data_IF_140834727780
#
_entry.id   IF_140834727780
#
_cell.length_a   1.000
_cell.length_b   1.000
_cell.length_c   1.000
_cell.angle_alpha   90.00
_cell.angle_beta   90.00
_cell.angle_gamma   90.00
#
_symmetry.space_group_name_H-M   'P 1'
#
loop_
_entity.id
_entity.type
_entity.pdbx_description
1 polymer ?
#
# COMPACT_ATOMS: atom_id res chain seq x y z
N UNK A 1 -19.96 -18.49 57.33
CA UNK A 1 -20.52 -17.22 58.35
C UNK A 1 -19.42 -16.65 58.41
N UNK A 2 -19.18 -15.49 58.84
CA UNK A 2 -18.01 -14.84 59.39
C UNK A 2 -18.41 -13.82 60.65
N UNK A 3 -17.96 -13.26 61.55
CA UNK A 3 -16.96 -11.62 61.03
C UNK A 3 -15.55 -11.55 62.32
N UNK A 4 -14.89 -9.97 62.39
CA UNK A 4 -15.28 -8.78 62.00
C UNK A 4 -13.84 -8.17 61.87
N UNK A 5 -13.94 -6.99 60.96
CA UNK A 5 -13.67 -6.26 61.32
C UNK A 5 -12.86 -5.47 62.56
N UNK A 6 -11.98 -4.56 62.40
CA UNK A 6 -12.27 -2.48 61.71
C UNK A 6 -10.64 -1.80 61.28
N UNK A 7 -10.62 -1.26 60.25
CA UNK A 7 -11.12 0.56 60.35
C UNK A 7 -9.73 0.93 61.46
N UNK A 8 -9.11 1.75 60.20
CA UNK A 8 -8.56 2.94 61.28
C UNK A 8 -8.69 3.86 60.21
N UNK A 9 -9.52 5.58 60.56
CA UNK A 9 -9.44 5.96 59.82
C UNK A 9 -8.70 7.37 60.20
N UNK A 10 -8.83 8.68 59.62
CA UNK A 10 -8.32 9.81 59.95
C UNK A 10 -6.24 10.98 59.60
N UNK A 11 -6.02 11.59 58.58
CA UNK A 11 -5.72 12.91 59.55
C UNK A 11 -5.99 13.20 58.26
N UNK A 12 -6.96 14.48 58.49
CA UNK A 12 -6.95 15.63 57.57
C UNK A 12 -5.97 16.51 58.07
N UNK A 13 -5.18 17.40 57.06
CA UNK A 13 -4.46 18.42 57.59
C UNK A 13 -4.52 19.64 56.23
N UNK A 14 -5.93 20.18 56.98
CA UNK A 14 -5.92 21.70 56.33
C UNK A 14 -5.21 23.28 57.33
N UNK A 15 -4.60 23.64 56.53
CA UNK A 15 -3.94 25.01 56.87
C UNK A 15 -4.17 26.65 56.37
N UNK A 16 -4.90 27.44 56.43
CA UNK A 16 -4.72 28.58 55.82
C UNK A 16 -4.01 29.56 56.06
N UNK A 17 -4.41 30.54 55.50
CA UNK A 17 -3.85 32.35 55.60
C UNK A 17 -2.42 32.39 55.67
N UNK A 18 -2.43 33.62 54.43
CA UNK A 18 -1.89 35.00 55.17
C UNK A 18 -1.86 36.41 53.72
N UNK A 19 -2.88 37.34 53.48
CA UNK A 19 -3.00 38.32 52.67
C UNK A 19 -1.74 39.04 53.44
N UNK A 20 -1.03 39.57 52.32
CA UNK A 20 -0.20 40.97 52.88
C UNK A 20 -0.44 42.01 50.88
N UNK A 21 -1.34 42.93 51.14
CA UNK A 21 -1.48 43.71 49.90
C UNK A 21 0.02 44.97 50.41
N UNK A 22 0.77 44.99 49.38
CA UNK A 22 1.55 46.00 49.08
C UNK A 22 1.88 46.60 47.74
N UNK A 23 0.93 47.78 47.41
CA UNK A 23 1.09 48.55 46.38
C UNK A 23 2.51 49.47 45.63
N UNK A 24 2.24 49.12 44.61
CA UNK A 24 3.30 49.68 43.88
C UNK A 24 2.97 50.13 42.29
N UNK A 25 3.62 50.86 41.99
CA UNK A 25 2.92 51.55 40.97
C UNK A 25 3.82 51.30 39.40
N UNK A 26 2.76 51.19 38.57
CA UNK A 26 2.40 51.90 36.86
C UNK A 26 4.21 51.15 36.15
N UNK A 27 3.77 50.10 35.74
CA UNK A 27 4.15 49.81 34.17
C UNK A 27 3.48 49.66 32.96
N UNK A 28 3.40 50.23 31.87
CA UNK A 28 2.15 50.02 31.21
C UNK A 28 2.36 48.50 30.69
N UNK A 29 0.91 48.08 31.00
CA UNK A 29 0.55 46.68 30.39
C UNK A 29 0.47 46.97 28.39
N UNK A 30 1.80 46.33 28.03
CA UNK A 30 1.43 45.47 26.45
C UNK A 30 0.07 45.34 26.47
N UNK A 31 -0.95 45.84 25.42
CA UNK A 31 -2.07 44.58 25.15
C UNK A 31 -2.12 43.34 24.99
N UNK A 32 -2.52 42.31 25.20
CA UNK A 32 -2.29 41.04 24.07
C UNK A 32 -2.66 41.41 22.48
N UNK A 33 -1.22 41.23 21.72
CA UNK A 33 -1.58 41.57 20.46
C UNK A 33 -2.46 40.70 20.17
N UNK A 34 -4.07 41.21 19.85
CA UNK A 34 -4.83 40.40 19.02
C UNK A 34 -3.88 40.83 17.52
N UNK A 35 -4.36 39.83 16.66
CA UNK A 35 -4.29 40.04 15.52
C UNK A 35 -4.82 41.16 14.76
N UNK A 36 -4.85 41.71 14.27
CA UNK A 36 -5.62 43.03 13.69
C UNK A 36 -6.93 41.98 12.84
N UNK A 37 -7.81 41.89 13.34
CA UNK A 37 -9.12 41.37 12.39
C UNK A 37 -9.15 42.48 11.22
N UNK A 38 -8.48 41.32 9.87
CA UNK A 38 -8.10 41.83 8.76
C UNK A 38 -9.62 42.41 8.03
N UNK A 39 -9.80 43.70 7.55
CA UNK A 39 -10.92 44.00 6.97
C UNK A 39 -11.69 43.00 6.23
N UNK A 40 -13.34 43.09 6.37
CA UNK A 40 -13.91 42.61 5.48
C UNK A 40 -13.73 42.59 4.00
N UNK A 41 -12.85 44.26 3.70
CA UNK A 41 -12.90 44.41 2.29
C UNK A 41 -11.24 44.83 2.22
N UNK A 42 -10.85 44.28 0.68
CA UNK A 42 -9.58 44.86 0.12
C UNK A 42 -9.49 45.92 -0.62
N UNK A 43 -8.88 47.38 -0.60
CA UNK A 43 -9.14 48.53 -1.20
C UNK A 43 -7.80 48.30 -2.93
N UNK A 44 -8.28 47.95 -3.46
CA UNK A 44 -7.40 47.38 -4.90
C UNK A 44 -7.15 49.00 -5.90
N UNK A 45 -5.98 49.03 -6.24
CA UNK A 45 -5.88 50.60 -7.08
C UNK A 45 -7.00 50.52 -8.02
N UNK A 46 -6.72 51.61 -9.14
CA UNK A 46 -8.05 51.61 -9.94
C UNK A 46 -7.19 50.63 -11.11
N UNK A 47 -7.76 49.90 -12.25
CA UNK A 47 -9.42 50.13 -11.98
C UNK A 47 -10.86 49.06 -11.29
N UNK A 48 -9.94 48.47 -10.48
CA UNK A 48 -10.27 46.79 -9.93
C UNK A 48 -11.27 48.00 -8.93
N UNK A 49 -10.76 48.66 -7.88
CA UNK A 49 -11.73 49.42 -6.43
C UNK A 49 -12.07 48.56 -5.62
N UNK A 50 -12.52 48.62 -4.49
CA UNK A 50 -13.00 48.04 -3.72
C UNK A 50 -13.16 46.52 -3.69
N UNK A 51 -12.89 45.40 -3.50
CA UNK A 51 -13.39 43.96 -3.05
C UNK A 51 -13.38 43.44 -2.00
N UNK A 52 -14.38 42.56 -1.92
CA UNK A 52 -14.81 41.66 -0.85
C UNK A 52 -13.77 40.77 -0.55
N UNK A 53 -13.44 40.79 0.59
CA UNK A 53 -12.34 40.00 1.02
C UNK A 53 -12.31 38.33 1.32
N UNK A 54 -11.74 37.20 0.86
CA UNK A 54 -12.16 35.88 0.69
C UNK A 54 -11.48 34.73 1.24
N UNK A 55 -12.21 34.11 2.29
CA UNK A 55 -10.82 33.45 3.09
C UNK A 55 -10.36 32.30 2.17
N UNK A 56 -8.98 32.04 1.54
CA UNK A 56 -8.72 31.18 1.06
C UNK A 56 -8.78 30.24 1.93
N UNK A 57 -8.63 29.93 2.93
CA UNK A 57 -8.35 28.87 4.50
C UNK A 57 -9.55 28.19 4.22
N UNK A 58 -11.29 28.97 4.51
CA UNK A 58 -12.07 28.07 3.85
C UNK A 58 -12.58 27.86 2.52
N UNK A 59 -11.61 28.36 1.69
CA UNK A 59 -12.13 27.76 0.02
C UNK A 59 -11.21 26.71 0.03
N UNK A 60 -10.01 26.22 0.81
CA UNK A 60 -8.96 25.18 1.22
C UNK A 60 -9.85 24.07 1.70
N UNK A 61 -10.63 24.14 2.79
CA UNK A 61 -11.60 23.17 3.66
C UNK A 61 -12.75 23.18 2.97
N UNK A 62 -13.64 23.67 2.26
CA UNK A 62 -14.80 23.33 1.59
C UNK A 62 -14.40 21.95 0.83
N UNK A 63 -13.22 21.49 0.42
CA UNK A 63 -13.01 20.47 -0.43
C UNK A 63 -12.41 19.22 0.25
N UNK A 64 -12.35 19.32 1.65
CA UNK A 64 -11.85 18.40 2.35
C UNK A 64 -12.56 16.78 2.64
N UNK A 65 -14.25 17.06 2.03
CA UNK A 65 -14.75 16.04 1.97
C UNK A 65 -14.44 14.95 0.68
N UNK A 66 -13.24 15.24 -0.14
CA UNK A 66 -13.03 14.22 -1.27
C UNK A 66 -12.39 13.12 -0.79
N UNK A 67 -12.66 12.63 0.23
CA UNK A 67 -11.96 11.47 0.82
C UNK A 67 -11.95 10.05 0.24
N UNK A 68 -10.74 10.80 -0.85
CA UNK A 68 -10.17 9.18 -1.57
C UNK A 68 -9.22 8.10 -0.83
N UNK A 69 -9.06 8.26 0.21
CA UNK A 69 -8.20 7.27 1.55
C UNK A 69 -9.01 6.00 1.84
N UNK A 70 -10.12 6.43 1.72
CA UNK A 70 -11.37 5.54 2.70
C UNK A 70 -11.88 4.58 1.02
N UNK A 71 -11.50 4.90 0.21
CA UNK A 71 -11.97 3.87 -1.06
C UNK A 71 -9.93 3.30 -1.57
N UNK A 72 -8.94 3.93 -1.40
CA UNK A 72 -8.02 3.08 -1.81
C UNK A 72 -7.90 1.68 -0.81
N UNK A 73 -8.55 1.97 0.42
CA UNK A 73 -8.60 0.57 1.31
C UNK A 73 -9.81 -0.77 0.69
N UNK A 74 -10.44 0.16 -0.09
CA UNK A 74 -11.49 -1.00 -0.75
C UNK A 74 -11.11 -1.52 -2.31
N UNK A 75 -10.10 -0.25 -3.17
CA UNK A 75 -9.48 -0.77 -3.93
C UNK A 75 -8.41 -2.19 -4.05
N UNK A 76 -7.28 -2.46 -3.08
CA UNK A 76 -6.70 -3.10 -2.71
C UNK A 76 -6.86 -4.78 -2.44
N UNK A 77 -8.17 -5.15 -2.77
CA UNK A 77 -8.20 -6.53 -2.59
C UNK A 77 -8.67 -7.56 -3.63
N UNK A 78 -8.24 -6.91 -5.20
CA UNK A 78 -8.32 -8.17 -6.02
C UNK A 78 -7.83 -7.64 -7.32
N UNK A 79 -7.52 -8.71 -8.37
CA UNK A 79 -7.24 -8.80 -9.61
C UNK A 79 -7.59 -7.48 -10.24
N UNK A 80 -6.29 -6.40 -11.12
CA UNK A 80 -6.61 -5.09 -11.63
C UNK A 80 -6.78 -4.02 -10.31
N UNK A 81 -6.84 -4.56 -8.92
CA UNK A 81 -5.76 -3.41 -8.26
C UNK A 81 -5.69 -2.32 -8.30
N UNK A 82 -4.72 -2.34 -8.88
CA UNK A 82 -3.11 -1.66 -9.16
C UNK A 82 -3.66 -0.68 -10.38
N UNK A 83 -4.53 -1.05 -11.41
CA UNK A 83 -5.01 -0.18 -12.48
C UNK A 83 -6.46 0.86 -12.08
N UNK A 84 -7.14 0.00 -11.39
CA UNK A 84 -8.07 0.69 -10.10
C UNK A 84 -6.96 1.52 -9.08
N UNK A 85 -6.40 1.62 -8.22
CA UNK A 85 -5.48 2.25 -7.45
C UNK A 85 -4.90 3.30 -8.29
N UNK A 86 -3.95 3.63 -9.49
CA UNK A 86 -3.82 4.29 -10.39
C UNK A 86 -4.96 4.95 -10.70
N UNK A 87 -6.16 4.69 -11.50
CA UNK A 87 -7.47 5.04 -11.66
C UNK A 87 -7.91 6.54 -10.20
N UNK A 88 -7.79 5.72 -9.14
CA UNK A 88 -8.15 6.45 -7.97
C UNK A 88 -7.53 7.61 -7.39
N UNK A 89 -5.96 7.40 -7.43
CA UNK A 89 -4.92 8.27 -7.32
C UNK A 89 -4.86 9.14 -8.56
N UNK A 90 -5.01 8.94 -9.69
CA UNK A 90 -5.04 10.49 -10.59
C UNK A 90 -6.34 11.31 -10.55
N UNK A 91 -7.35 10.86 -10.21
CA UNK A 91 -8.85 11.11 -9.72
C UNK A 91 -8.33 12.40 -8.10
N UNK A 92 -7.50 11.77 -7.52
CA UNK A 92 -7.42 12.40 -6.70
C UNK A 92 -6.14 13.86 -6.32
N UNK A 93 -5.08 13.42 -7.11
CA UNK A 93 -3.80 14.17 -8.02
C UNK A 93 -5.38 15.30 -8.53
N UNK A 94 -5.93 15.17 -9.59
CA UNK A 94 -6.64 16.12 -10.37
C UNK A 94 -7.37 17.16 -8.81
N UNK A 95 -8.04 16.15 -8.26
CA UNK A 95 -8.89 17.04 -7.09
C UNK A 95 -7.69 18.20 -6.50
N UNK A 96 -6.40 17.58 -5.94
CA UNK A 96 -5.55 18.45 -5.52
C UNK A 96 -5.26 19.40 -6.25
N UNK A 97 -5.16 19.21 -7.55
CA UNK A 97 -4.50 20.48 -8.93
C UNK A 97 -5.96 21.29 -8.83
N UNK A 98 -7.43 21.28 -8.76
CA UNK A 98 -8.21 22.20 -8.51
C UNK A 98 -8.40 22.92 -8.05
N UNK A 99 -8.39 22.05 -6.17
CA UNK A 99 -7.91 23.04 -4.78
C UNK A 99 -6.87 23.88 -4.88
N UNK A 100 -5.43 23.66 -5.26
CA UNK A 100 -4.24 24.14 -5.45
C UNK A 100 -4.71 25.26 -6.52
N UNK A 101 -5.11 25.46 -7.50
CA UNK A 101 -5.78 26.63 -8.51
C UNK A 101 -6.51 27.41 -7.91
N UNK A 102 -7.40 26.76 -7.58
CA UNK A 102 -8.62 27.81 -6.35
C UNK A 102 -8.00 28.46 -5.30
N UNK A 103 -7.82 28.10 -4.57
CA UNK A 103 -6.69 28.66 -3.63
C UNK A 103 -5.86 30.08 -4.29
N UNK A 104 -4.98 29.37 -5.34
CA UNK A 104 -4.25 30.62 -5.98
C UNK A 104 -5.15 31.75 -6.40
N UNK A 105 -6.23 31.01 -6.96
CA UNK A 105 -7.42 32.20 -7.39
C UNK A 105 -7.59 33.40 -6.34
N UNK A 106 -8.32 32.67 -5.20
CA UNK A 106 -8.84 33.65 -4.19
C UNK A 106 -7.70 34.47 -3.39
N UNK A 107 -6.58 33.97 -3.41
CA UNK A 107 -5.26 34.62 -3.43
C UNK A 107 -4.75 35.84 -4.10
N UNK A 108 -5.13 35.49 -5.34
CA UNK A 108 -4.57 36.35 -6.63
C UNK A 108 -5.87 37.43 -6.53
N UNK A 109 -6.93 37.43 -6.46
CA UNK A 109 -8.21 37.93 -6.08
C UNK A 109 -8.19 38.82 -4.82
N UNK A 110 -7.32 38.20 -3.68
CA UNK A 110 -7.13 38.93 -2.19
C UNK A 110 -5.91 40.02 -2.56
N UNK A 111 -5.11 40.00 -3.27
CA UNK A 111 -3.77 40.56 -3.95
C UNK A 111 -3.91 41.52 -5.33
N UNK A 112 -5.26 42.38 -5.64
CA UNK A 112 -5.90 42.66 -6.81
C UNK A 112 -5.05 42.27 -7.57
N UNK A 113 -4.67 41.26 -7.82
CA UNK A 113 -4.11 41.04 -9.27
C UNK A 113 -5.51 40.58 -10.34
N UNK A 114 -6.50 39.85 -10.13
CA UNK A 114 -7.38 39.12 -10.93
C UNK A 114 -8.57 40.19 -10.26
N UNK A 115 -9.11 40.71 -11.53
CA UNK A 115 -10.58 41.44 -11.34
C UNK A 115 -11.97 40.82 -11.57
N UNK A 116 -13.14 41.17 -10.80
CA UNK A 116 -14.34 40.34 -9.92
C UNK A 116 -14.85 39.80 -11.10
N UNK A 117 -15.04 40.38 -12.14
CA UNK A 117 -15.63 39.37 -13.30
C UNK A 117 -14.94 38.42 -13.61
N UNK A 118 -13.50 38.35 -13.82
CA UNK A 118 -12.46 37.41 -14.29
C UNK A 118 -12.61 36.24 -12.99
N UNK A 119 -12.67 36.47 -11.95
CA UNK A 119 -12.41 35.71 -10.64
C UNK A 119 -13.64 34.73 -10.46
N UNK A 120 -14.84 35.90 -10.94
CA UNK A 120 -16.19 35.11 -10.65
C UNK A 120 -16.29 33.82 -11.90
N UNK A 121 -15.86 34.28 -12.97
CA UNK A 121 -16.02 33.32 -14.36
C UNK A 121 -15.25 31.81 -14.57
N UNK A 122 -13.64 32.42 -13.46
CA UNK A 122 -12.38 31.27 -13.21
C UNK A 122 -13.14 30.56 -11.89
N UNK A 123 -13.64 30.88 -11.10
CA UNK A 123 -14.04 30.14 -10.15
C UNK A 123 -15.23 29.25 -10.21
N UNK A 124 -16.69 30.07 -10.98
CA UNK A 124 -17.86 29.01 -11.58
C UNK A 124 -16.80 27.78 -12.28
N UNK A 125 -16.02 27.93 -13.86
CA UNK A 125 -15.05 27.27 -14.40
C UNK A 125 -14.74 26.39 -13.13
N UNK A 126 -13.75 26.34 -12.37
CA UNK A 126 -12.71 25.51 -11.06
C UNK A 126 -14.07 24.41 -10.20
N UNK A 127 -14.77 25.22 -9.88
CA UNK A 127 -16.22 24.65 -9.23
C UNK A 127 -16.97 23.73 -10.37
N UNK A 128 -17.34 23.68 -11.55
CA UNK A 128 -17.88 22.84 -12.47
C UNK A 128 -17.07 21.88 -12.50
N UNK A 129 -15.58 22.00 -13.22
CA UNK A 129 -15.02 20.82 -12.88
C UNK A 129 -14.51 19.87 -11.92
N UNK A 130 -15.03 20.35 -11.02
CA UNK A 130 -14.69 19.53 -9.40
C UNK A 130 -16.39 19.37 -9.24
N UNK A 131 -17.50 19.88 -9.19
CA UNK A 131 -18.72 19.22 -9.20
C UNK A 131 -18.48 17.78 -10.42
N UNK A 132 -18.07 18.09 -11.50
CA UNK A 132 -17.93 17.26 -12.87
C UNK A 132 -17.18 15.78 -12.21
N UNK A 133 -16.21 15.51 -11.56
CA UNK A 133 -15.15 15.07 -10.96
C UNK A 133 -15.93 13.99 -10.07
N UNK A 134 -16.60 15.30 -9.01
CA UNK A 134 -17.46 14.27 -7.85
C UNK A 134 -18.31 13.79 -8.62
N UNK A 135 -19.09 13.79 -9.33
CA UNK A 135 -20.37 12.90 -10.30
C UNK A 135 -19.50 12.05 -11.05
N UNK A 136 -18.40 12.05 -11.69
CA UNK A 136 -17.36 10.64 -12.28
C UNK A 136 -17.31 9.86 -10.68
N UNK A 137 -16.76 10.57 -10.01
CA UNK A 137 -16.40 9.42 -8.49
C UNK A 137 -17.56 8.86 -8.33
N UNK A 138 -18.56 9.73 -7.91
CA UNK A 138 -20.17 8.76 -7.09
C UNK A 138 -20.31 7.68 -8.58
N UNK A 139 -20.28 7.75 -9.63
CA UNK A 139 -21.11 6.66 -10.35
C UNK A 139 -20.10 5.62 -10.79
N UNK A 140 -18.90 5.78 -10.04
CA UNK A 140 -17.88 4.74 -10.14
C UNK A 140 -18.12 3.31 -9.74
N UNK A 141 -18.24 2.25 -10.70
CA UNK A 141 -18.55 0.62 -10.23
C UNK A 141 -17.42 -0.31 -9.94
N UNK A 142 -16.10 -0.33 -10.91
CA UNK A 142 -14.99 -0.80 -10.49
C UNK A 142 -14.85 -2.12 -10.85
N UNK A 143 -16.16 -2.97 -11.26
CA UNK A 143 -16.70 -4.20 -11.21
C UNK A 143 -16.01 -4.70 -12.52
N UNK A 144 -15.40 -4.22 -13.53
CA UNK A 144 -14.41 -4.57 -14.58
C UNK A 144 -13.46 -3.59 -15.17
N UNK A 145 -12.66 -4.38 -15.92
CA UNK A 145 -11.54 -3.37 -16.50
C UNK A 145 -12.20 -2.17 -17.43
N UNK A 146 -13.23 -2.34 -18.41
CA UNK A 146 -14.28 -1.10 -19.19
C UNK A 146 -14.65 -0.41 -18.03
N UNK A 147 -14.75 -0.45 -16.67
CA UNK A 147 -15.46 0.61 -15.71
C UNK A 147 -13.72 1.19 -15.75
N UNK A 148 -13.00 0.95 -15.55
CA UNK A 148 -11.63 1.50 -14.98
C UNK A 148 -11.17 2.19 -15.90
N UNK A 149 -10.96 1.56 -17.44
CA UNK A 149 -11.16 2.50 -18.68
C UNK A 149 -11.50 3.36 -18.71
N UNK A 150 -13.24 3.43 -18.39
CA UNK A 150 -14.61 4.76 -18.51
C UNK A 150 -13.95 5.40 -17.51
N UNK A 151 -13.79 5.33 -16.81
CA UNK A 151 -13.71 6.25 -15.60
C UNK A 151 -11.92 7.09 -15.53
N UNK A 152 -11.08 6.40 -15.87
CA UNK A 152 -9.79 7.19 -16.40
C UNK A 152 -9.92 8.32 -17.22
N UNK A 153 -10.65 7.82 -18.39
CA UNK A 153 -11.42 8.98 -19.68
C UNK A 153 -12.03 10.01 -19.13
N UNK A 154 -12.61 9.46 -17.96
CA UNK A 154 -13.18 10.74 -17.43
C UNK A 154 -12.12 11.78 -16.74
N UNK A 155 -11.60 10.78 -16.13
CA UNK A 155 -10.68 12.16 -15.54
C UNK A 155 -9.53 12.76 -16.47
N UNK A 156 -9.31 12.06 -17.48
CA UNK A 156 -8.63 12.84 -17.96
C UNK A 156 -9.10 13.28 -18.99
N UNK A 157 -10.28 13.73 -19.08
CA UNK A 157 -11.51 14.87 -19.87
C UNK A 157 -11.32 15.79 -19.01
N UNK A 158 -11.53 15.60 -17.80
CA UNK A 158 -11.46 17.09 -16.86
C UNK A 158 -10.31 17.33 -16.43
N UNK A 159 -8.95 16.76 -16.68
CA UNK A 159 -7.44 17.29 -16.85
C UNK A 159 -7.61 17.89 -17.93
N UNK A 160 -7.84 17.94 -19.07
CA UNK A 160 -8.01 18.36 -20.47
C UNK A 160 -8.73 19.88 -20.24
N UNK A 161 -9.80 19.48 -19.86
CA UNK A 161 -10.88 21.09 -19.43
C UNK A 161 -10.14 22.26 -18.26
N UNK A 162 -9.39 21.38 -17.55
CA UNK A 162 -8.82 22.38 -16.55
C UNK A 162 -7.65 22.85 -16.98
N UNK A 163 -6.68 22.53 -18.13
CA UNK A 163 -5.91 22.84 -18.31
C UNK A 163 -5.81 23.41 -19.83
N UNK A 164 -7.14 23.49 -20.40
CA UNK A 164 -7.76 24.48 -21.43
C UNK A 164 -7.58 24.01 -23.38
N UNK A 165 -7.28 22.76 -23.38
CA UNK A 165 -7.05 21.77 -24.02
C UNK A 165 -8.69 21.34 -24.15
N UNK A 166 -9.82 21.51 -24.92
CA UNK A 166 -10.81 21.15 -25.53
C UNK A 166 -10.70 20.02 -26.08
N UNK A 167 -10.48 18.85 -26.02
CA UNK A 167 -10.86 17.36 -26.95
C UNK A 167 -12.47 17.17 -27.37
N UNK A 168 -12.06 17.99 -28.17
CA UNK A 168 -13.35 17.40 -29.30
C UNK A 168 -13.33 16.17 -29.69
N UNK A 169 -14.90 15.63 -29.76
CA UNK A 169 -14.46 13.93 -30.00
C UNK A 169 -14.68 14.24 -31.54
N UNK A 170 -13.63 14.73 -32.59
CA UNK A 170 -13.55 14.32 -33.95
C UNK A 170 -14.42 14.01 -34.60
N UNK A 171 -16.15 14.07 -34.97
CA UNK A 171 -16.46 13.38 -36.56
C UNK A 171 -15.51 13.89 -37.06
N UNK A 172 -15.49 13.14 -38.16
CA UNK A 172 -14.11 13.01 -39.42
C UNK A 172 -12.81 12.61 -38.92
N UNK A 173 -12.28 11.79 -39.36
CA UNK A 173 -11.27 11.42 -40.37
C UNK A 173 -9.70 12.11 -40.25
N UNK A 174 -9.20 12.68 -39.05
CA UNK A 174 -8.10 13.02 -38.74
C UNK A 174 -7.34 12.91 -37.09
N UNK A 175 -7.46 11.58 -37.00
CA UNK A 175 -6.94 11.62 -35.47
C UNK A 175 -5.72 12.84 -35.38
N UNK A 176 -5.57 13.91 -34.36
CA UNK A 176 -4.39 14.02 -33.62
C UNK A 176 -3.10 12.53 -33.41
N UNK A 177 -2.03 12.75 -34.23
CA UNK A 177 -1.38 11.84 -33.88
C UNK A 177 -0.53 12.14 -32.22
N UNK A 178 -1.45 11.25 -31.58
CA UNK A 178 -1.00 11.34 -30.38
C UNK A 178 0.06 10.63 -30.43
N UNK A 179 1.40 11.32 -30.37
CA UNK A 179 2.62 10.29 -30.32
C UNK A 179 2.49 9.61 -29.04
N UNK A 180 2.25 8.50 -29.14
CA UNK A 180 2.27 7.57 -27.92
C UNK A 180 3.55 7.46 -27.94
N UNK A 181 3.73 7.59 -26.22
CA UNK A 181 4.91 7.65 -26.06
C UNK A 181 6.00 5.69 -26.40
N UNK A 182 6.91 5.99 -27.14
CA UNK A 182 7.54 5.11 -27.82
C UNK A 182 7.36 4.05 -27.04
N UNK A 183 7.20 3.15 -26.82
CA UNK A 183 7.16 1.78 -26.09
C UNK A 183 8.24 1.14 -26.73
N UNK A 184 9.46 1.22 -25.86
CA UNK A 184 10.47 0.69 -25.59
C UNK A 184 10.26 -0.81 -25.01
N UNK A 185 10.55 -1.68 -25.54
CA UNK A 185 10.51 -3.22 -25.59
C UNK A 185 11.81 -4.37 -25.37
N UNK A 186 12.48 -5.05 -24.94
CA UNK A 186 13.47 -5.94 -24.89
C UNK A 186 13.34 -7.39 -24.69
N UNK A 187 13.31 -8.08 -25.78
CA UNK A 187 12.81 -9.29 -25.89
C UNK A 187 13.31 -10.29 -24.65
N UNK A 188 13.30 -11.28 -24.42
CA UNK A 188 13.98 -12.03 -23.43
C UNK A 188 15.33 -12.95 -23.90
N UNK A 189 14.83 -13.20 -25.29
CA UNK A 189 16.57 -13.25 -25.80
C UNK A 189 17.77 -12.56 -25.38
N UNK A 190 16.93 -11.36 -25.52
CA UNK A 190 18.25 -10.37 -25.63
C UNK A 190 19.02 -9.89 -24.12
N UNK A 191 18.36 -10.29 -23.32
CA UNK A 191 18.68 -10.25 -22.00
C UNK A 191 20.19 -10.88 -21.70
N UNK A 192 20.88 -10.21 -20.64
CA UNK A 192 22.29 -10.72 -20.67
C UNK A 192 21.86 -12.18 -19.31
N UNK A 193 22.77 -12.79 -19.54
CA UNK A 193 22.89 -14.47 -18.84
C UNK A 193 23.77 -14.17 -17.68
N UNK A 194 23.61 -14.76 -16.98
CA UNK A 194 24.03 -14.91 -15.73
C UNK A 194 24.08 -16.08 -15.43
N UNK A 195 25.17 -16.92 -15.52
CA UNK A 195 25.56 -18.66 -15.38
C UNK A 195 25.69 -18.34 -14.09
N UNK A 196 25.21 -19.44 -13.48
CA UNK A 196 25.20 -20.03 -12.01
C UNK A 196 25.21 -21.41 -11.94
N UNK A 197 25.59 -21.99 -10.60
CA UNK A 197 25.53 -23.56 -10.22
C UNK A 197 23.92 -24.09 -10.53
N UNK A 198 23.51 -24.68 -11.27
CA UNK A 198 22.33 -25.04 -10.88
C UNK A 198 21.03 -24.48 -12.19
N UNK A 199 21.05 -23.66 -12.81
CA UNK A 199 20.72 -22.56 -13.60
C UNK A 199 21.00 -23.46 -15.29
N UNK A 200 19.88 -23.70 -15.90
CA UNK A 200 19.75 -23.92 -16.78
C UNK A 200 19.13 -22.97 -18.08
N UNK A 201 19.94 -22.80 -19.42
CA UNK A 201 18.89 -22.04 -20.19
C UNK A 201 18.50 -22.47 -20.92
N UNK A 202 17.13 -21.88 -21.68
CA UNK A 202 16.97 -22.44 -23.48
C UNK A 202 16.53 -21.35 -23.99
N UNK A 203 16.54 -20.82 -24.93
CA UNK A 203 16.11 -19.69 -25.81
C UNK A 203 15.46 -20.43 -27.30
N UNK A 204 14.24 -20.04 -27.34
CA UNK A 204 13.16 -20.14 -28.51
C UNK A 204 11.88 -18.49 -28.82
N UNK A 205 11.82 -18.79 -30.17
CA UNK A 205 11.04 -17.88 -30.96
C UNK A 205 11.04 -16.33 -29.75
N UNK A 206 12.36 -15.86 -29.26
CA UNK A 206 12.76 -14.45 -28.79
C UNK A 206 12.31 -14.33 -27.38
N UNK A 207 12.03 -15.92 -27.08
CA UNK A 207 11.99 -16.00 -25.39
C UNK A 207 13.30 -16.36 -24.81
N UNK A 208 13.25 -16.51 -23.62
CA UNK A 208 14.15 -17.03 -22.54
C UNK A 208 13.54 -17.63 -21.82
N UNK A 209 14.41 -19.31 -21.75
CA UNK A 209 13.50 -20.13 -20.36
C UNK A 209 14.85 -20.41 -19.71
N UNK A 210 14.69 -19.81 -18.02
CA UNK A 210 15.54 -20.60 -16.93
C UNK A 210 14.58 -21.68 -16.24
N UNK A 211 15.44 -22.44 -15.95
CA UNK A 211 15.52 -23.60 -15.49
C UNK A 211 16.22 -23.42 -13.46
N UNK A 212 15.77 -23.41 -12.35
CA UNK A 212 16.86 -23.80 -11.58
C UNK A 212 16.30 -24.94 -11.13
N UNK A 213 17.28 -26.06 -10.22
CA UNK A 213 17.42 -27.27 -9.65
C UNK A 213 17.55 -27.22 -8.52
N UNK A 214 18.05 -26.09 -7.85
CA UNK A 214 18.98 -25.41 -6.21
C UNK A 214 18.15 -24.77 -5.52
N UNK A 215 18.65 -25.22 -4.54
CA UNK A 215 18.16 -24.25 -3.55
C UNK A 215 19.07 -22.85 -3.32
N UNK A 216 18.27 -21.83 -2.47
CA UNK A 216 19.05 -20.78 -2.55
C UNK A 216 18.73 -19.43 -3.65
N UNK A 217 19.67 -18.41 -3.81
CA UNK A 217 18.54 -17.31 -4.45
C UNK A 217 20.11 -17.42 -5.91
N UNK A 218 19.11 -17.48 -7.27
CA UNK A 218 20.51 -17.48 -8.24
C UNK A 218 20.08 -16.04 -9.36
N UNK A 219 20.49 -14.92 -9.13
CA UNK A 219 20.11 -14.06 -10.18
C UNK A 219 20.86 -14.70 -11.63
N UNK A 220 19.78 -14.79 -12.45
CA UNK A 220 20.08 -15.31 -13.46
C UNK A 220 19.70 -14.87 -15.14
N UNK A 221 19.17 -13.73 -15.24
CA UNK A 221 19.19 -12.77 -16.31
C UNK A 221 19.27 -10.82 -15.91
N UNK A 222 19.95 -10.14 -16.51
CA UNK A 222 19.92 -9.05 -16.87
C UNK A 222 19.51 -7.99 -17.55
N UNK A 223 18.83 -6.96 -17.29
CA UNK A 223 18.67 -5.78 -18.61
C UNK A 223 19.78 -4.69 -17.76
N UNK A 224 20.45 -4.70 -18.87
CA UNK A 224 21.43 -3.77 -18.80
C UNK A 224 21.11 -1.93 -18.26
N UNK A 225 21.51 -1.33 -17.60
CA UNK A 225 20.84 0.42 -17.47
C UNK A 225 20.75 1.42 -19.28
N UNK A 226 21.32 0.89 -20.25
CA UNK A 226 21.27 1.87 -21.49
C UNK A 226 19.71 0.95 -21.64
N UNK A 227 19.50 -0.16 -21.46
CA UNK A 227 17.71 -1.12 -22.02
C UNK A 227 16.99 -0.39 -20.99
N UNK A 228 17.18 -0.22 -20.08
CA UNK A 228 16.47 0.94 -18.78
C UNK A 228 16.02 2.19 -19.09
N UNK A 229 16.76 2.81 -19.87
CA UNK A 229 16.88 4.58 -19.62
C UNK A 229 15.57 4.46 -20.97
N UNK A 230 14.55 5.49 -20.43
CA UNK A 230 13.84 6.43 -20.84
C UNK A 230 13.78 7.83 -21.57
N UNK A 231 12.92 8.33 -22.31
CA UNK A 231 13.10 9.86 -22.56
C UNK A 231 12.53 10.53 -21.34
N UNK A 232 13.05 10.40 -20.16
CA UNK A 232 13.11 10.88 -18.78
C UNK A 232 11.48 11.07 -18.08
N UNK A 233 11.86 11.18 -16.72
CA UNK A 233 10.44 10.94 -15.95
C UNK A 233 10.39 9.45 -15.24
N UNK A 234 9.41 9.44 -14.38
CA UNK A 234 8.54 7.59 -14.17
C UNK A 234 8.91 7.30 -15.15
N UNK A 235 9.50 5.82 -15.02
CA UNK A 235 8.99 4.88 -15.97
C UNK A 235 8.69 3.36 -15.34
N UNK A 236 7.61 2.66 -15.79
CA UNK A 236 7.21 1.40 -15.18
C UNK A 236 7.74 0.25 -16.02
N UNK A 237 8.38 -0.56 -15.54
CA UNK A 237 9.47 -1.81 -16.44
C UNK A 237 8.40 -2.76 -15.88
N UNK A 238 7.65 -3.48 -17.14
CA UNK A 238 6.50 -4.76 -17.13
C UNK A 238 7.62 -5.69 -17.84
N UNK A 239 7.56 -6.86 -17.12
CA UNK A 239 7.96 -7.93 -17.54
C UNK A 239 7.00 -9.09 -18.06
N UNK A 240 7.16 -9.67 -19.22
CA UNK A 240 6.07 -11.01 -19.41
C UNK A 240 7.02 -11.90 -19.55
N UNK A 241 5.95 -13.22 -19.28
CA UNK A 241 6.41 -14.35 -19.30
C UNK A 241 5.21 -15.52 -18.41
N UNK A 242 6.18 -16.25 -17.61
CA UNK A 242 5.56 -17.18 -16.98
C UNK A 242 6.25 -17.93 -16.05
N UNK A 243 5.56 -18.02 -14.90
CA UNK A 243 6.70 -18.77 -14.07
C UNK A 243 6.08 -20.30 -13.72
N UNK A 244 6.55 -21.01 -13.21
CA UNK A 244 6.05 -22.81 -12.81
C UNK A 244 7.09 -22.74 -11.72
N UNK A 245 6.67 -23.21 -10.24
CA UNK A 245 6.95 -23.66 -9.15
C UNK A 245 7.28 -25.15 -9.47
N UNK A 246 8.38 -25.16 -9.03
CA UNK A 246 8.66 -26.82 -8.62
C UNK A 246 7.52 -27.71 -8.03
N UNK A 247 7.23 -26.92 -7.15
CA UNK A 247 6.15 -27.40 -6.21
C UNK A 247 4.92 -26.75 -6.57
N UNK A 248 3.57 -26.56 -6.03
CA UNK A 248 2.49 -26.56 -6.36
C UNK A 248 2.09 -25.23 -5.36
N UNK A 249 1.88 -24.22 -5.25
CA UNK A 249 1.36 -23.06 -3.79
C UNK A 249 0.66 -23.62 -2.84
N UNK A 250 1.11 -23.88 -1.37
CA UNK A 250 0.00 -24.60 -0.62
C UNK A 250 -1.45 -23.84 -1.03
N UNK A 251 -1.18 -22.09 -0.50
CA UNK A 251 -2.23 -21.66 -0.63
C UNK A 251 -2.70 -20.78 -2.27
N UNK A 252 -3.98 -20.63 -3.11
CA UNK A 252 -4.00 -20.29 -3.83
C UNK A 252 -4.52 -19.04 -4.09
N UNK A 253 -4.34 -17.73 -4.77
CA UNK A 253 -5.39 -16.68 -4.99
C UNK A 253 -7.22 -17.29 -5.46
N UNK A 254 -7.97 -16.75 -4.35
CA UNK A 254 -9.32 -17.15 -4.25
C UNK A 254 -9.08 -18.70 -3.15
N UNK A 255 -8.46 -18.97 -2.89
CA UNK A 255 -8.26 -19.90 -1.41
C UNK A 255 -9.22 -19.37 0.01
N UNK A 256 -10.14 -19.46 0.04
CA UNK A 256 -11.11 -19.60 1.35
C UNK A 256 -10.94 -20.56 2.37
N UNK A 257 -9.62 -20.16 3.63
CA UNK A 257 -9.33 -20.61 4.43
C UNK A 257 -9.64 -20.90 5.93
N UNK A 258 -9.80 -21.49 6.64
CA UNK A 258 -10.08 -21.32 8.15
C UNK A 258 -8.69 -22.02 8.78
N UNK A 259 -8.23 -20.59 9.93
CA UNK A 259 -7.35 -20.97 10.82
C UNK A 259 -7.66 -21.18 12.12
N UNK A 260 -7.25 -22.07 12.47
CA UNK A 260 -7.61 -22.48 13.86
C UNK A 260 -6.51 -22.74 14.99
N UNK A 261 -6.23 -22.46 16.10
CA UNK A 261 -5.22 -22.99 16.84
C UNK A 261 -5.79 -22.93 18.49
N UNK A 262 -4.53 -23.53 19.13
CA UNK A 262 -4.67 -23.14 20.68
C UNK A 262 -3.64 -22.54 21.04
N UNK A 263 -3.97 -21.79 22.28
CA UNK A 263 -2.91 -20.78 22.57
C UNK A 263 -2.79 -20.69 24.51
N UNK A 264 -1.55 -20.22 24.75
CA UNK A 264 -1.21 -20.14 26.31
C UNK A 264 -0.91 -18.60 26.41
N UNK A 265 -1.56 -18.22 27.32
CA UNK A 265 -0.49 -16.21 27.21
C UNK A 265 -0.57 -16.30 28.82
N UNK A 266 0.95 -15.72 29.14
CA UNK A 266 1.28 -15.96 30.65
C UNK A 266 0.23 -14.21 30.99
N UNK A 267 0.31 -13.62 29.76
CA UNK A 267 -0.43 -12.02 30.49
C UNK A 267 -1.57 -11.89 29.14
N UNK A 268 -2.10 -10.92 29.86
CA UNK A 268 -2.91 -10.19 28.65
C UNK A 268 -2.38 -9.72 27.28
N UNK A 269 -2.77 -10.23 26.40
CA UNK A 269 -2.21 -9.37 24.96
C UNK A 269 -3.13 -9.65 23.20
N UNK A 270 -2.19 -9.14 22.39
CA UNK A 270 -2.33 -9.33 21.51
C UNK A 270 -1.77 -10.68 21.01
N UNK A 271 -2.81 -11.70 19.86
CA UNK A 271 -2.07 -12.58 18.93
C UNK A 271 -2.84 -11.93 17.76
N UNK A 272 -2.03 -12.62 16.89
CA UNK A 272 -2.56 -12.09 14.98
C UNK A 272 -2.12 -13.11 14.18
N UNK A 273 -3.27 -13.47 13.50
CA UNK A 273 -3.17 -14.26 12.17
C UNK A 273 -3.11 -13.62 11.25
N UNK A 274 -2.24 -13.49 10.07
CA UNK A 274 -2.17 -12.53 9.16
C UNK A 274 -1.67 -13.55 7.42
N UNK A 275 -2.85 -13.11 6.79
CA UNK A 275 -2.63 -13.65 5.60
C UNK A 275 -1.28 -12.69 4.77
N UNK A 276 -0.19 -13.59 4.34
CA UNK A 276 0.74 -12.68 3.23
C UNK A 276 0.94 -12.74 2.24
N UNK A 277 1.28 -11.93 1.66
CA UNK A 277 1.62 -12.03 0.19
C UNK A 277 3.22 -12.07 -0.03
N UNK A 278 3.42 -12.60 -0.67
CA UNK A 278 4.97 -12.70 -1.43
C UNK A 278 5.87 -11.69 -2.33
N UNK A 279 4.73 -11.01 -2.95
CA UNK A 279 4.43 -9.68 -3.50
C UNK A 279 5.75 -8.40 -2.28
N UNK A 280 4.32 -8.90 -1.53
CA UNK A 280 5.28 -7.95 -0.41
C UNK A 280 4.89 -7.79 0.80
N UNK A 281 5.88 -8.00 1.72
CA UNK A 281 5.52 -9.54 2.93
C UNK A 281 5.12 -8.48 4.17
N UNK A 282 5.08 -7.11 3.67
CA UNK A 282 5.16 -6.16 4.98
C UNK A 282 3.96 -5.67 4.36
N UNK A 283 3.30 -5.56 3.23
CA UNK A 283 2.06 -5.34 3.27
C UNK A 283 0.99 -6.60 3.55
N UNK A 284 0.43 -6.52 4.46
CA UNK A 284 -0.65 -7.75 5.27
C UNK A 284 -1.84 -7.54 4.27
N UNK A 285 -2.10 -8.61 3.53
CA UNK A 285 -2.98 -8.97 2.81
C UNK A 285 -4.56 -8.64 3.33
N UNK A 286 -4.66 -9.54 4.65
CA UNK A 286 -5.29 -9.43 5.80
C UNK A 286 -4.67 -9.62 7.12
N UNK A 287 -5.08 -9.27 8.27
CA UNK A 287 -4.99 -9.09 9.58
C UNK A 287 -5.97 -9.30 10.62
N UNK A 288 -5.96 -10.36 11.51
CA UNK A 288 -6.87 -10.61 12.43
C UNK A 288 -6.22 -10.59 13.52
N UNK A 289 -6.99 -9.92 14.72
CA UNK A 289 -6.17 -9.83 15.61
C UNK A 289 -7.23 -10.28 16.43
N UNK A 290 -6.51 -11.22 17.65
CA UNK A 290 -7.54 -11.73 18.86
C UNK A 290 -6.81 -11.04 20.21
N UNK A 291 -7.32 -10.11 20.82
CA UNK A 291 -7.31 -9.57 22.46
C UNK A 291 -7.54 -10.42 23.29
N UNK A 292 -6.31 -11.07 24.06
CA UNK A 292 -6.95 -12.18 24.65
C UNK A 292 -6.29 -11.95 26.48
N UNK A 293 -7.11 -12.60 27.00
CA UNK A 293 -6.30 -12.35 28.88
C UNK A 293 -5.00 -13.48 28.92
N UNK A 294 -4.79 -13.46 29.94
CA UNK A 294 -3.93 -14.35 30.37
C UNK A 294 -4.39 -15.67 31.00
N UNK A 295 -4.24 -16.77 30.05
CA UNK A 295 -4.69 -18.01 30.27
C UNK A 295 -4.36 -19.12 29.22
N UNK A 296 -5.69 -19.95 29.37
CA UNK A 296 -5.63 -20.85 27.82
C UNK A 296 -6.95 -20.82 27.15
N UNK A 297 -6.68 -20.74 25.44
CA UNK A 297 -8.14 -20.66 24.78
C UNK A 297 -7.75 -21.34 23.55
N UNK A 298 -8.34 -21.23 22.72
CA UNK A 298 -8.74 -21.84 21.18
C UNK A 298 -9.79 -20.38 20.66
N UNK A 299 -8.84 -20.21 19.15
CA UNK A 299 -9.25 -19.12 18.44
C UNK A 299 -9.28 -20.02 17.01
N UNK A 300 -9.94 -19.13 16.27
CA UNK A 300 -10.49 -19.30 14.75
C UNK A 300 -10.79 -18.42 14.02
N UNK A 301 -10.54 -17.82 13.12
CA UNK A 301 -10.87 -17.22 12.07
C UNK A 301 -10.90 -17.57 10.38
N UNK A 302 -11.77 -17.05 9.46
CA UNK A 302 -11.31 -17.06 8.06
C UNK A 302 -10.53 -16.19 7.24
N UNK A 303 -9.86 -16.37 6.27
CA UNK A 303 -8.93 -15.83 5.60
C UNK A 303 -9.30 -16.07 3.65
N UNK A 304 -9.59 -14.70 2.96
CA UNK A 304 -9.21 -15.26 1.52
C UNK A 304 -8.27 -14.34 1.04
N UNK A 305 -7.39 -15.41 0.18
CA UNK A 305 -6.63 -15.08 -0.67
C UNK A 305 -7.13 -13.99 -2.19
N UNK A 306 -6.76 -12.82 -1.99
CA UNK A 306 -7.42 -11.98 -3.09
C UNK A 306 -6.72 -12.46 -4.59
N UNK A 307 -7.43 -12.37 -5.26
CA UNK A 307 -7.05 -13.02 -6.66
C UNK A 307 -5.94 -12.14 -7.60
N UNK A 308 -5.61 -11.10 -6.69
CA UNK A 308 -4.95 -9.84 -7.35
C UNK A 308 -3.26 -10.35 -7.11
N UNK A 309 -2.96 -10.94 -5.91
CA UNK A 309 -1.34 -10.99 -5.53
C UNK A 309 -0.72 -12.83 -6.13
N UNK A 310 0.27 -13.38 -5.76
CA UNK A 310 0.55 -14.42 -6.18
C UNK A 310 1.61 -14.57 -5.13
N UNK A 311 1.63 -16.44 -4.74
CA UNK A 311 2.47 -16.61 -3.58
C UNK A 311 1.48 -16.16 -1.97
N UNK A 312 0.97 -17.00 -1.67
CA UNK A 312 0.45 -16.94 0.17
C UNK A 312 0.98 -17.22 1.54
N UNK A 313 0.85 -17.40 2.45
CA UNK A 313 1.32 -17.88 3.43
C UNK A 313 0.65 -17.49 4.77
N UNK A 314 0.53 -18.01 5.61
CA UNK A 314 -0.20 -17.86 6.79
C UNK A 314 0.97 -17.43 8.38
N UNK A 315 0.90 -16.39 8.66
CA UNK A 315 1.77 -15.78 9.64
C UNK A 315 1.34 -15.88 11.37
N UNK A 316 1.67 -16.10 12.42
CA UNK A 316 0.93 -16.42 13.42
C UNK A 316 2.07 -15.78 14.15
N UNK A 317 1.49 -14.52 15.44
CA UNK A 317 2.43 -14.16 15.88
C UNK A 317 1.83 -13.83 17.09
N UNK A 318 2.57 -12.99 18.33
CA UNK A 318 1.52 -12.27 19.34
C UNK A 318 2.71 -10.88 19.57
N UNK A 319 1.29 -9.97 20.16
CA UNK A 319 2.02 -8.47 20.36
C UNK A 319 1.88 -8.50 22.05
N UNK A 320 2.44 -7.78 23.02
CA UNK A 320 1.98 -7.78 24.24
C UNK A 320 3.42 -8.10 24.97
N UNK A 321 2.96 -8.13 26.69
CA UNK A 321 3.85 -8.10 27.50
C UNK A 321 3.84 -9.89 27.31
N UNK A 322 5.21 -10.75 27.56
CA UNK A 322 5.33 -12.26 28.27
C UNK A 322 5.60 -12.97 26.83
N UNK A 323 5.45 -14.25 27.35
CA UNK A 323 5.57 -15.10 26.43
C UNK A 323 4.17 -16.11 26.03
N UNK A 324 4.31 -16.07 24.57
CA UNK A 324 2.93 -16.78 24.42
C UNK A 324 3.22 -18.17 23.87
N UNK A 325 2.65 -19.32 24.27
CA UNK A 325 2.28 -20.56 23.58
C UNK A 325 1.35 -20.79 22.40
N UNK A 326 1.44 -21.43 21.64
CA UNK A 326 0.85 -21.80 20.55
C UNK A 326 0.95 -23.21 20.59
N UNK A 327 -0.33 -23.83 20.12
CA UNK A 327 -0.35 -25.75 19.43
C UNK A 327 -1.58 -25.84 18.70
N UNK A 328 -1.50 -26.93 18.09
CA UNK A 328 -2.23 -27.56 17.32
C UNK A 328 -2.97 -26.29 16.29
N UNK A 329 -1.97 -25.67 15.82
CA UNK A 329 -2.13 -24.58 14.53
C UNK A 329 -2.37 -25.64 13.41
N UNK A 330 -3.43 -25.28 12.88
CA UNK A 330 -4.31 -25.28 11.44
C UNK A 330 -4.85 -25.14 10.60
N UNK A 331 -4.02 -25.10 9.61
CA UNK A 331 -4.93 -24.42 8.00
C UNK A 331 -5.63 -25.30 7.44
N UNK A 332 -6.81 -24.98 6.85
CA UNK A 332 -7.76 -25.66 6.70
C UNK A 332 -8.43 -25.16 5.48
N UNK A 333 -8.89 -25.83 4.41
CA UNK A 333 -9.49 -25.90 2.93
C UNK A 333 -10.50 -26.25 2.56
N UNK A 334 -11.56 -25.89 2.66
CA UNK A 334 -12.43 -27.09 2.86
C UNK A 334 -12.98 -28.66 3.60
N UNK A 335 -12.79 -27.61 4.76
CA UNK A 335 -12.99 -29.19 5.98
C UNK A 335 -11.47 -29.91 5.98
N UNK A 336 -10.50 -29.77 5.01
CA UNK A 336 -9.38 -30.64 4.77
C UNK A 336 -8.02 -29.65 5.64
N UNK A 337 -7.02 -30.30 6.22
CA UNK A 337 -5.91 -29.29 7.00
C UNK A 337 -5.22 -29.96 5.88
N UNK A 338 -4.51 -28.20 5.43
CA UNK A 338 -3.54 -28.88 4.27
C UNK A 338 -1.90 -28.33 4.95
N UNK A 339 -2.10 -27.15 6.10
CA UNK A 339 -0.79 -27.50 6.89
C UNK A 339 -1.23 -27.63 8.44
N UNK A 340 -0.25 -27.66 8.81
CA UNK A 340 -0.23 -27.41 10.52
C UNK A 340 0.76 -27.36 11.11
N UNK A 341 0.88 -26.35 12.47
CA UNK A 341 2.20 -26.44 13.21
C UNK A 341 1.55 -26.83 14.65
N UNK A 342 2.25 -28.49 14.79
CA UNK A 342 1.88 -29.29 15.96
C UNK A 342 3.45 -29.16 16.61
N UNK A 343 3.48 -29.13 17.65
CA UNK A 343 5.05 -28.96 18.69
C UNK A 343 5.64 -30.31 18.68
N UNK A 344 4.73 -31.32 18.97
CA UNK A 344 5.18 -32.35 18.97
C UNK A 344 5.42 -33.25 17.55
N UNK A 345 5.44 -32.93 16.67
CA UNK A 345 6.25 -33.34 15.35
C UNK A 345 7.68 -32.58 14.72
N UNK A 346 8.57 -33.45 14.76
CA UNK A 346 9.82 -32.97 14.88
C UNK A 346 9.94 -31.80 13.51
N UNK A 347 8.98 -32.05 12.41
CA UNK A 347 9.07 -31.92 10.93
C UNK A 347 7.86 -31.81 10.20
N UNK A 348 7.09 -31.16 10.47
CA UNK A 348 5.72 -30.30 9.99
C UNK A 348 6.26 -29.98 8.81
N UNK A 349 5.87 -30.34 7.76
CA UNK A 349 5.92 -30.06 5.90
C UNK A 349 5.12 -28.02 5.75
N UNK A 350 6.14 -27.56 5.38
CA UNK A 350 5.82 -26.19 5.38
C UNK A 350 5.88 -25.29 6.36
N UNK A 351 5.84 -25.85 7.65
CA UNK A 351 6.20 -24.90 8.73
C UNK A 351 7.63 -24.93 8.97
N UNK A 352 7.99 -22.76 8.96
CA UNK A 352 8.91 -22.39 9.54
C UNK A 352 8.59 -21.96 10.92
N UNK A 353 9.11 -21.68 12.06
CA UNK A 353 9.24 -21.62 13.63
C UNK A 353 10.58 -20.49 14.01
N UNK A 354 10.43 -19.62 14.48
CA UNK A 354 10.97 -19.21 15.27
C UNK A 354 10.66 -19.34 16.97
N UNK A 355 9.51 -19.92 17.16
CA UNK A 355 9.79 -20.41 18.55
C UNK A 355 10.40 -21.76 19.36
N UNK A 356 10.60 -22.01 20.60
CA UNK A 356 11.36 -22.86 21.08
C UNK A 356 9.88 -23.99 21.48
N UNK A 357 10.47 -25.17 21.45
CA UNK A 357 9.20 -26.10 22.49
C UNK A 357 9.27 -26.65 23.46
N UNK A 358 8.56 -26.49 24.10
CA UNK A 358 8.21 -27.07 25.25
C UNK A 358 7.04 -27.82 25.66
N UNK A 359 7.54 -28.94 26.82
CA UNK A 359 7.74 -30.20 27.17
C UNK A 359 6.55 -30.27 28.71
N UNK A 360 7.02 -29.42 29.14
CA UNK A 360 6.98 -29.53 30.31
C UNK A 360 5.39 -28.79 30.61
N UNK A 361 4.95 -28.52 29.93
CA UNK A 361 3.83 -27.75 29.90
C UNK A 361 2.92 -27.74 28.70
N UNK A 362 2.60 -28.72 27.99
CA UNK A 362 1.77 -28.83 26.19
C UNK A 362 0.59 -28.72 27.00
N UNK A 363 0.41 -27.24 25.55
CA UNK A 363 -1.02 -27.37 25.38
C UNK A 363 -1.95 -28.35 24.65
N UNK A 364 -1.53 -29.39 24.26
CA UNK A 364 -2.32 -30.25 23.91
C UNK A 364 -0.99 -31.15 23.27
N UNK A 365 -1.48 -33.16 23.75
CA UNK A 365 -0.36 -33.51 23.32
C UNK A 365 0.81 -33.86 24.11
N UNK A 366 2.54 -33.60 23.82
CA UNK A 366 3.27 -33.87 24.01
C UNK A 366 4.26 -32.64 24.07
N UNK A 367 3.72 -31.30 23.52
CA UNK A 367 4.68 -30.03 23.57
C UNK A 367 3.80 -29.13 22.99
N UNK A 368 4.07 -27.64 22.95
CA UNK A 368 3.29 -26.62 22.76
C UNK A 368 4.77 -25.90 22.11
N UNK A 369 4.68 -24.81 21.30
CA UNK A 369 5.77 -23.97 20.62
C UNK A 369 5.63 -22.43 21.85
N UNK A 370 6.77 -22.30 22.61
CA UNK A 370 7.07 -21.43 23.15
C UNK A 370 7.65 -19.78 22.67
N UNK A 371 6.87 -19.28 22.28
CA UNK A 371 7.22 -17.70 21.63
C UNK A 371 7.15 -16.60 22.32
N UNK A 372 8.33 -15.81 21.95
CA UNK A 372 8.43 -14.60 22.84
C UNK A 372 7.64 -13.54 21.96
N UNK A 373 7.10 -12.89 22.94
CA UNK A 373 5.84 -11.49 21.96
C UNK A 373 6.69 -10.77 21.48
N UNK A 374 6.26 -9.89 20.42
CA UNK A 374 7.47 -8.98 19.76
C UNK A 374 6.64 -9.07 18.28
N UNK A 375 6.87 -7.96 18.00
CA UNK A 375 6.93 -7.92 16.28
C UNK A 375 7.13 -9.45 15.32
N UNK A 376 6.44 -9.49 14.37
CA UNK A 376 6.56 -10.21 13.44
C UNK A 376 5.66 -11.59 13.21
N UNK A 377 5.97 -12.83 12.85
CA UNK A 377 5.41 -13.72 12.80
C UNK A 377 6.25 -14.97 13.20
N UNK A 378 5.98 -15.56 14.34
CA UNK A 378 6.54 -16.50 14.87
C UNK A 378 6.20 -17.79 14.53
N UNK A 379 5.44 -18.48 13.94
CA UNK A 379 4.76 -19.81 13.14
C UNK A 379 4.82 -18.64 11.67
N UNK A 380 5.25 -19.65 10.86
CA UNK A 380 4.86 -19.01 9.44
C UNK A 380 4.36 -20.53 8.60
N UNK A 381 3.64 -20.92 7.89
CA UNK A 381 2.63 -21.94 7.86
C UNK A 381 2.71 -21.81 5.71
N UNK A 382 2.79 -22.77 5.03
CA UNK A 382 2.80 -22.71 3.83
C UNK A 382 4.15 -22.05 2.50
N UNK A 383 4.74 -21.28 2.94
CA UNK A 383 5.53 -20.37 2.46
C UNK A 383 6.18 -21.18 1.04
N UNK A 384 5.83 -20.62 0.37
CA UNK A 384 6.80 -21.31 -0.97
C UNK A 384 8.28 -21.52 -0.98
N UNK A 385 8.52 -22.35 -1.46
CA UNK A 385 9.43 -23.03 -1.19
C UNK A 385 10.89 -22.49 -2.53
N UNK A 386 9.98 -22.40 -3.73
CA UNK A 386 10.45 -21.97 -4.53
C UNK A 386 9.70 -20.90 -5.04
N UNK A 387 10.33 -19.20 -5.60
CA UNK A 387 9.99 -17.99 -6.70
C UNK A 387 10.74 -17.06 -7.47
N UNK A 388 9.94 -16.33 -8.15
CA UNK A 388 10.51 -15.43 -9.17
C UNK A 388 10.66 -13.81 -8.07
N UNK A 389 12.36 -13.92 -8.59
CA UNK A 389 12.39 -12.14 -8.12
C UNK A 389 12.41 -11.73 -8.99
N UNK A 390 12.05 -10.35 -8.71
CA UNK A 390 12.34 -8.91 -10.12
C UNK A 390 12.84 -8.15 -9.01
N UNK A 391 14.15 -7.16 -9.84
CA UNK A 391 14.60 -5.98 -9.05
C UNK A 391 15.29 -5.20 -9.65
N UNK A 392 15.48 -3.80 -8.86
CA UNK A 392 16.04 -3.07 -9.38
C UNK A 392 16.99 -2.93 -8.77
N UNK A 393 18.26 -2.90 -9.34
CA UNK A 393 19.29 -2.89 -8.68
C UNK A 393 20.12 -0.81 -8.96
N UNK A 394 20.47 -0.58 -8.62
CA UNK A 394 21.79 1.14 -9.27
C UNK A 394 22.92 0.78 -8.25
N UNK A 395 24.22 1.28 -8.22
CA UNK A 395 25.76 1.30 -7.47
C UNK A 395 25.08 1.61 -6.19
N UNK A 396 24.36 2.08 -5.82
CA UNK A 396 24.07 2.30 -4.37
C UNK A 396 23.34 0.81 -4.08
N UNK A 397 23.23 0.37 -4.57
CA UNK A 397 22.41 -0.73 -3.49
C UNK A 397 21.28 -1.30 -4.39
N UNK A 398 20.19 -2.75 -4.18
CA UNK A 398 18.67 -2.48 -4.80
C UNK A 398 18.31 -1.32 -3.98
N UNK A 399 17.00 -0.75 -5.00
CA UNK A 399 16.31 -0.18 -5.21
C UNK A 399 14.85 -0.46 -5.18
N UNK A 400 14.03 -1.32 -5.72
CA UNK A 400 12.95 -1.98 -5.51
C UNK A 400 13.40 -3.78 -5.96
N UNK A 401 12.41 -4.42 -5.33
CA UNK A 401 12.30 -5.85 -5.57
C UNK A 401 10.69 -6.33 -5.39
N UNK A 402 10.12 -7.37 -6.09
CA UNK A 402 9.21 -8.10 -5.87
C UNK A 402 9.31 -9.39 -5.89
N UNK A 403 8.76 -10.38 -5.09
CA UNK A 403 8.89 -11.80 -5.37
C UNK A 403 7.54 -12.06 -5.62
N UNK A 404 7.54 -13.25 -7.00
CA UNK A 404 6.16 -13.82 -7.14
C UNK A 404 6.04 -15.04 -7.44
N UNK A 405 4.97 -15.20 -7.90
CA UNK A 405 5.04 -17.18 -8.71
C UNK A 405 4.17 -16.83 -9.81
N UNK A 406 3.87 -15.37 -10.14
CA UNK A 406 3.55 -15.47 -11.49
C UNK A 406 3.40 -14.82 -11.96
N UNK A 407 4.06 -14.68 -14.00
CA UNK A 407 4.06 -13.35 -14.30
C UNK A 407 3.21 -13.04 -15.10
N UNK A 408 1.86 -14.11 -15.01
CA UNK A 408 0.59 -13.55 -15.67
C UNK A 408 0.21 -11.86 -15.78
N UNK A 409 -0.47 -11.21 -16.80
CA UNK A 409 -0.36 -10.07 -17.00
C UNK A 409 0.38 -8.88 -16.79
N UNK A 410 1.69 -9.71 -16.79
CA UNK A 410 2.84 -8.76 -16.52
C UNK A 410 2.98 -7.90 -15.21
N UNK A 411 4.46 -8.24 -14.51
CA UNK A 411 4.77 -7.89 -13.30
C UNK A 411 5.66 -6.48 -13.38
N UNK A 412 5.23 -5.77 -12.65
CA UNK A 412 5.62 -4.54 -12.75
C UNK A 412 6.43 -3.63 -11.62
N UNK A 413 7.42 -2.92 -12.09
CA UNK A 413 8.12 -2.34 -11.22
C UNK A 413 8.59 -0.67 -11.30
N UNK A 414 8.56 0.17 -11.00
CA UNK A 414 8.44 1.46 -10.98
C UNK A 414 10.40 1.85 -10.95
N UNK A 415 10.58 2.88 -11.94
CA UNK A 415 11.66 3.24 -12.18
C UNK A 415 12.14 4.64 -12.38
N UNK A 416 12.51 5.37 -12.21
CA UNK A 416 13.41 7.30 -12.76
C UNK A 416 14.13 6.51 -13.85
N UNK A 417 13.47 7.12 -15.08
CA UNK A 417 14.34 6.82 -16.41
C UNK A 417 15.58 7.29 -16.68
N UNK A 418 15.88 8.36 -15.46
CA UNK A 418 17.69 9.56 -15.50
C UNK A 418 18.50 8.62 -14.72
N UNK A 419 17.78 7.66 -13.86
CA UNK A 419 18.37 6.55 -12.79
C UNK A 419 19.66 5.27 -13.55
N UNK A 420 20.69 5.37 -13.13
CA UNK A 420 21.68 4.26 -14.12
C UNK A 420 21.00 3.18 -12.86
N UNK A 421 20.03 2.15 -13.36
CA UNK A 421 19.52 0.93 -12.67
C UNK A 421 19.27 -0.21 -13.46
N UNK A 422 19.79 -1.27 -13.60
CA UNK A 422 19.81 -2.72 -14.04
C UNK A 422 18.44 -3.22 -13.56
N UNK A 423 17.79 -4.04 -14.17
CA UNK A 423 16.40 -4.23 -13.97
C UNK A 423 17.33 -6.47 -13.82
N UNK A 424 17.42 -7.39 -12.42
CA UNK A 424 17.74 -8.52 -12.64
C UNK A 424 16.50 -9.04 -12.36
N UNK A 425 16.62 -10.43 -12.48
CA UNK A 425 15.37 -11.49 -13.38
C UNK A 425 16.09 -12.66 -12.00
N UNK A 426 15.72 -13.01 -11.06
CA UNK A 426 16.21 -13.88 -10.65
C UNK A 426 15.37 -15.16 -10.01
N UNK A 427 15.36 -16.30 -9.68
CA UNK A 427 14.78 -17.80 -9.15
C UNK A 427 15.33 -18.03 -7.55
N UNK A 428 14.27 -17.58 -6.17
CA UNK A 428 14.76 -18.56 -5.18
C UNK A 428 14.75 -19.59 -5.11
N UNK A 429 14.98 -20.79 -4.94
CA UNK A 429 14.92 -22.08 -4.65
C UNK A 429 14.35 -22.74 -6.29
N UNK A 430 13.69 -23.86 -6.00
CA UNK A 430 13.82 -25.17 -7.62
C UNK A 430 12.51 -24.22 -7.93
N UNK A 431 12.20 -24.21 -9.93
CA UNK A 431 11.30 -23.32 -10.72
C UNK A 431 12.27 -23.48 -11.75
N UNK A 432 10.66 -22.89 -12.47
CA UNK A 432 11.54 -22.44 -14.17
C UNK A 432 10.23 -21.40 -14.39
N UNK A 433 11.19 -20.89 -15.23
CA UNK A 433 10.51 -19.20 -15.88
C UNK A 433 10.86 -18.56 -17.33
N UNK A 434 9.88 -18.50 -17.66
CA UNK A 434 9.94 -18.32 -18.80
C UNK A 434 9.33 -16.59 -19.01
N UNK A 435 10.74 -15.98 -19.97
CA UNK A 435 10.67 -14.29 -19.74
C UNK A 435 10.49 -14.23 -21.74
N UNK A 436 9.44 -13.67 -21.79
CA UNK A 436 8.90 -13.04 -23.52
C UNK A 436 9.23 -11.97 -23.88
N UNK A 437 9.25 -10.42 -22.82
CA UNK A 437 9.48 -9.37 -23.36
C UNK A 437 9.38 -8.35 -21.56
N UNK A 438 10.70 -7.70 -21.88
CA UNK A 438 10.55 -6.54 -21.11
C UNK A 438 9.58 -5.06 -21.63
N UNK A 439 8.78 -4.37 -21.06
CA UNK A 439 8.48 -3.31 -21.46
C UNK A 439 8.91 -2.19 -20.80
N UNK A 440 8.89 -0.83 -21.59
CA UNK A 440 9.38 0.26 -20.85
C UNK A 440 7.97 0.95 -21.15
N UNK A 441 7.61 1.59 -20.27
CA UNK A 441 6.29 2.44 -20.25
C UNK A 441 6.65 3.76 -19.28
N UNK A 442 5.97 5.32 -19.76
CA UNK A 442 5.52 6.38 -19.09
C UNK A 442 4.63 6.04 -17.74
N UNK A 443 4.86 6.23 -17.05
CA UNK A 443 3.71 6.37 -15.51
C UNK A 443 2.96 7.18 -16.46
N UNK A 444 1.87 7.34 -16.93
CA UNK A 444 1.24 8.38 -16.95
C UNK A 444 0.33 8.70 -18.34
N UNK A 445 1.24 7.84 -19.42
CA UNK A 445 0.85 7.64 -20.90
C UNK A 445 0.16 6.60 -21.10
N UNK A 446 -1.26 5.85 -20.45
CA UNK A 446 -1.89 4.79 -20.68
C UNK A 446 -3.22 5.43 -21.19
#
# INVERSE_FOLDING_TARGET
>A
MPPARLRFLAAALFVPSLALATASCGGPQVPPGGTPALSADVECPDPIGTIPRESCAEIADDFGSFDVSSSLKLAGASRGAEVRIEAIRAAADLAAKLKERRVALCESYNTCKTKPAEHAAEDQRLAGLMKELIDLWDARKFLNADDVVRFRAGVTKIAGKLDGTTAVPSADGGAPIVVKPAKKTVRGEALARIEGAGLKFAASDGNVTITSTAAGTHDALRAAAEELRGGGGRMRVRIFGSYTPSAAPLIAAGDELAIRFKYRATQAGELHVALRSLEDPDAVESTIVFRVAAGTGTESTTLTAAPGSSGFYVGIGARGAGNVEFDDVELVRQSAVIAAARAESASEPHLVSSCSTNKKKPLTGKASFLCESGDGDKLVLGQPKGHLYLALKTPAGERARIRTLSLEGGRSLDLNGKEDTELVIGLDGPGSTTIQSIELLPVGGD
#
